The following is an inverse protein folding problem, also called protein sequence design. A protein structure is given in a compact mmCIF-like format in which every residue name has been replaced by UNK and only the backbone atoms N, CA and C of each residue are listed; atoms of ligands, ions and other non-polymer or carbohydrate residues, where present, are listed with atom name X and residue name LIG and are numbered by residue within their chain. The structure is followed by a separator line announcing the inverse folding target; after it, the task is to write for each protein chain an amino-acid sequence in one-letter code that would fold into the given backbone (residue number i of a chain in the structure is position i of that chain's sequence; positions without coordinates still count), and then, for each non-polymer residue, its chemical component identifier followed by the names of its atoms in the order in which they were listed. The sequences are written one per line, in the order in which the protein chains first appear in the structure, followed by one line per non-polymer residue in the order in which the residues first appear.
data_IF_166814642968
#
_entry.id   IF_166814642968
#
_cell.length_a   1.000
_cell.length_b   1.000
_cell.length_c   1.000
_cell.angle_alpha   90.00
_cell.angle_beta   90.00
_cell.angle_gamma   90.00
#
_symmetry.space_group_name_H-M   'P 1'
#
loop_
_entity.id
_entity.type
_entity.pdbx_description
1 polymer ?
#
# COMPACT_ATOMS: atom_id res chain seq x y z
N UNK A 1 25.90 -3.35 -8.13
CA UNK A 1 27.08 -4.54 -8.64
C UNK A 1 26.34 -5.71 -8.25
N UNK A 2 26.01 -6.51 -9.61
CA UNK A 2 25.19 -7.96 -9.44
C UNK A 2 27.06 -8.98 -9.43
N UNK A 3 27.93 -8.71 -9.66
CA UNK A 3 29.12 -10.04 -9.39
C UNK A 3 29.98 -9.21 -8.33
N UNK A 4 30.61 -10.17 -7.65
CA UNK A 4 31.48 -9.88 -6.97
C UNK A 4 32.87 -9.35 -7.34
N UNK A 5 33.40 -9.05 -8.47
CA UNK A 5 34.20 -9.01 -9.00
C UNK A 5 34.75 -8.60 -10.57
N UNK A 6 34.91 -7.81 -10.67
CA UNK A 6 35.45 -6.54 -12.16
C UNK A 6 34.24 -6.16 -12.69
N UNK A 7 32.85 -6.61 -13.11
CA UNK A 7 32.20 -6.49 -13.79
C UNK A 7 31.30 -5.19 -13.14
N UNK A 8 31.57 -4.12 -13.53
CA UNK A 8 30.73 -2.36 -13.21
C UNK A 8 29.50 -1.97 -13.95
N UNK A 9 29.35 -2.91 -15.11
CA UNK A 9 28.35 -2.51 -16.00
C UNK A 9 27.03 -3.36 -15.76
N UNK A 10 27.55 -4.35 -14.58
CA UNK A 10 26.12 -5.31 -14.21
C UNK A 10 25.99 -4.40 -13.15
N UNK A 11 24.81 -3.60 -13.47
CA UNK A 11 23.66 -3.56 -12.19
C UNK A 11 22.80 -3.77 -12.22
N UNK A 12 22.10 -3.57 -10.91
CA UNK A 12 20.24 -4.03 -10.72
C UNK A 12 19.71 -2.53 -10.43
N UNK A 13 18.45 -2.25 -10.62
CA UNK A 13 17.90 -1.25 -10.13
C UNK A 13 16.64 -1.73 -9.67
N UNK A 14 16.23 -1.68 -8.71
CA UNK A 14 15.10 -2.28 -7.68
C UNK A 14 13.86 -0.87 -7.64
N UNK A 15 12.65 -1.24 -7.95
CA UNK A 15 11.87 0.21 -7.17
C UNK A 15 11.14 -1.21 -6.29
N UNK A 16 10.66 0.03 -5.38
CA UNK A 16 9.48 -0.69 -4.60
C UNK A 16 8.37 0.85 -4.82
N UNK A 17 7.06 0.12 -5.64
CA UNK A 17 6.04 1.53 -5.89
C UNK A 17 4.92 0.95 -4.64
N UNK A 18 4.43 2.22 -4.23
CA UNK A 18 3.52 1.86 -3.04
C UNK A 18 2.49 2.96 -3.87
N UNK A 19 1.28 2.49 -3.83
CA UNK A 19 0.24 3.51 -4.21
C UNK A 19 -0.94 3.57 -3.19
N UNK A 20 -0.90 4.61 -3.36
CA UNK A 20 -1.93 5.23 -2.17
C UNK A 20 -3.17 5.83 -2.76
N UNK A 21 -4.00 5.51 -1.79
CA UNK A 21 -5.92 5.75 -2.17
C UNK A 21 -6.53 6.68 -1.41
N UNK A 22 -6.78 7.47 -1.92
CA UNK A 22 -7.84 8.42 -1.03
C UNK A 22 -9.09 8.19 -1.59
N UNK A 23 -10.11 8.18 0.25
CA UNK A 23 -11.55 7.95 -0.30
C UNK A 23 -12.07 8.35 0.60
N UNK A 24 -13.07 9.51 0.30
CA UNK A 24 -13.56 10.77 1.43
C UNK A 24 -15.15 10.02 0.87
N UNK A 25 -15.86 10.52 2.31
CA UNK A 25 -17.06 9.56 2.72
C UNK A 25 -17.68 11.11 3.56
N UNK A 26 -19.12 11.95 2.74
CA UNK A 26 -18.78 13.12 2.64
C UNK A 26 -20.09 12.46 3.67
N UNK A 27 -20.82 11.60 4.60
CA UNK A 27 -21.92 11.78 5.82
C UNK A 27 -21.72 9.96 5.96
N UNK A 28 -20.76 9.83 7.22
CA UNK A 28 -20.84 8.06 7.72
C UNK A 28 -21.70 8.26 8.87
N UNK A 29 -23.09 7.02 8.28
CA UNK A 29 -23.97 6.60 9.25
C UNK A 29 -23.04 5.77 10.50
N UNK A 30 -23.49 5.14 11.39
CA UNK A 30 -22.87 4.50 12.37
C UNK A 30 -22.88 3.21 11.70
N UNK A 31 -23.77 2.68 10.98
CA UNK A 31 -23.72 1.84 10.39
C UNK A 31 -22.33 1.29 9.25
N UNK A 32 -22.19 2.64 8.48
CA UNK A 32 -21.24 2.42 7.48
C UNK A 32 -20.02 2.36 8.14
N UNK A 33 -19.43 3.59 9.11
CA UNK A 33 -18.72 2.78 9.81
C UNK A 33 -18.30 1.75 10.55
N UNK A 34 -19.03 0.82 11.07
CA UNK A 34 -19.10 -0.91 11.60
C UNK A 34 -18.92 -1.68 10.42
N UNK A 35 -19.68 -1.56 9.14
CA UNK A 35 -19.46 -2.10 7.73
C UNK A 35 -18.04 -2.12 7.44
N UNK A 36 -17.21 -0.89 7.15
CA UNK A 36 -15.66 -0.49 6.41
C UNK A 36 -14.76 -1.47 7.66
N UNK A 37 -15.15 -1.37 8.89
CA UNK A 37 -14.14 -2.16 9.59
C UNK A 37 -14.21 -3.78 9.81
N UNK A 38 -15.47 -4.10 9.49
CA UNK A 38 -15.71 -5.51 9.07
C UNK A 38 -15.54 -6.22 7.67
N UNK A 39 -14.79 -5.54 6.27
CA UNK A 39 -14.50 -5.32 5.58
C UNK A 39 -13.20 -6.15 5.39
N UNK A 40 -13.45 -7.45 4.77
CA UNK A 40 -12.21 -7.97 4.61
C UNK A 40 -10.85 -7.84 3.38
N UNK A 41 -10.15 -7.24 4.08
CA UNK A 41 -8.84 -6.20 2.91
C UNK A 41 -8.05 -7.30 3.02
N UNK A 42 -7.83 -7.50 1.58
CA UNK A 42 -6.35 -8.31 1.21
C UNK A 42 -5.31 -8.09 2.13
N UNK A 43 -4.41 -8.93 2.55
CA UNK A 43 -3.54 -8.69 3.57
C UNK A 43 -2.26 -8.63 3.01
N UNK A 44 -2.11 -8.00 1.82
CA UNK A 44 -1.06 -6.38 1.67
C UNK A 44 -1.51 -5.33 1.22
N UNK A 45 -2.53 -4.64 2.30
CA UNK A 45 -3.37 -3.59 1.76
C UNK A 45 -3.50 -2.85 3.36
N UNK A 46 -2.77 -2.07 3.35
CA UNK A 46 -2.64 -1.00 4.15
C UNK A 46 -3.65 0.04 4.47
N UNK A 47 -4.25 0.16 5.63
CA UNK A 47 -5.97 1.14 5.59
C UNK A 47 -5.81 1.82 6.72
N UNK A 48 -5.70 3.12 6.70
CA UNK A 48 -6.29 4.10 7.67
C UNK A 48 -7.04 4.84 7.64
N UNK A 49 -8.38 4.58 9.00
CA UNK A 49 -9.13 5.17 8.76
C UNK A 49 -9.39 6.79 9.74
N UNK A 50 -9.06 7.70 9.26
CA UNK A 50 -8.63 9.36 10.09
C UNK A 50 -10.80 9.72 10.26
N UNK A 51 -10.81 9.75 11.77
CA UNK A 51 -12.19 10.36 11.69
C UNK A 51 -12.15 12.04 12.10
#
# INVERSE_FOLDING_TARGET
LKSPHVNKKSQEQFEMKIHKRLIDIVNPTPQTTGALKKLSLPAGVHVEIKA
#
